data_IF_895498927491
#
_entry.id   IF_895498927491
#
_cell.length_a   1.000
_cell.length_b   1.000
_cell.length_c   1.000
_cell.angle_alpha   90.00
_cell.angle_beta   90.00
_cell.angle_gamma   90.00
#
_symmetry.space_group_name_H-M   'P 1'
#
loop_
_entity.id
_entity.type
_entity.pdbx_description
1 polymer ?
#
# COMPACT_ATOMS: atom_id res chain seq x y z
N UNK A 1 5.27 2.44 -36.62
CA UNK A 1 4.31 3.28 -35.57
C UNK A 1 2.89 2.69 -35.60
N UNK A 2 2.48 2.02 -35.96
CA UNK A 2 0.94 1.51 -35.87
C UNK A 2 1.21 0.09 -34.65
N UNK A 3 2.13 -0.65 -35.04
CA UNK A 3 2.19 -1.86 -34.49
C UNK A 3 2.88 -1.42 -33.01
N UNK A 4 3.49 -0.78 -32.53
CA UNK A 4 4.26 0.24 -31.76
C UNK A 4 3.20 0.31 -30.92
N UNK A 5 2.24 1.36 -31.31
CA UNK A 5 0.99 1.92 -30.63
C UNK A 5 -0.33 1.01 -30.17
N UNK A 6 -0.07 0.15 -30.89
CA UNK A 6 -0.82 -1.84 -30.78
C UNK A 6 -0.56 -1.91 -29.76
N UNK A 7 1.06 -2.37 -29.46
CA UNK A 7 1.83 -2.77 -28.23
C UNK A 7 1.55 -2.12 -26.68
N UNK A 8 2.35 -0.56 -26.85
CA UNK A 8 1.34 -0.06 -26.06
C UNK A 8 -0.34 -0.03 -25.27
N UNK A 9 -1.02 0.25 -25.92
CA UNK A 9 -2.29 0.07 -25.87
C UNK A 9 -2.89 -1.21 -24.96
N UNK A 10 -2.24 -2.56 -25.72
CA UNK A 10 -2.67 -3.81 -25.16
C UNK A 10 -1.93 -4.25 -23.96
N UNK A 11 -0.50 -3.38 -23.48
CA UNK A 11 -0.32 -3.61 -22.69
C UNK A 11 -0.59 -2.68 -21.29
N UNK A 12 -0.83 -1.64 -21.65
CA UNK A 12 -1.68 -0.77 -20.34
C UNK A 12 -3.02 -1.60 -19.97
N UNK A 13 -3.68 -2.38 -20.78
CA UNK A 13 -5.07 -2.59 -20.45
C UNK A 13 -4.55 -3.88 -20.16
N UNK A 14 -3.56 -4.77 -20.20
CA UNK A 14 -3.12 -6.20 -19.57
C UNK A 14 -2.61 -5.57 -18.42
N UNK A 15 -1.75 -4.90 -17.56
CA UNK A 15 -1.44 -4.18 -16.76
C UNK A 15 -2.34 -3.50 -15.90
N UNK A 16 -3.68 -2.46 -16.15
CA UNK A 16 -5.14 -2.82 -15.64
C UNK A 16 -5.64 -4.12 -14.77
N UNK A 17 -5.73 -4.62 -16.22
CA UNK A 17 -6.82 -6.02 -15.92
C UNK A 17 -5.75 -6.97 -14.62
N UNK A 18 -4.36 -6.63 -14.72
CA UNK A 18 -4.18 -7.66 -13.81
C UNK A 18 -3.71 -7.51 -12.22
N UNK A 19 -4.52 -5.82 -12.31
CA UNK A 19 -4.68 -5.25 -10.73
C UNK A 19 -5.92 -5.41 -10.95
N UNK A 20 -6.82 -5.27 -11.23
CA UNK A 20 -8.26 -5.53 -11.26
C UNK A 20 -8.52 -6.22 -9.56
N UNK A 21 -8.06 -7.18 -9.82
CA UNK A 21 -8.43 -8.39 -8.27
C UNK A 21 -8.23 -7.41 -7.26
N UNK A 22 -7.09 -6.76 -7.19
CA UNK A 22 -6.21 -6.30 -6.01
C UNK A 22 -6.96 -4.98 -5.55
N UNK A 23 -8.21 -4.49 -6.85
CA UNK A 23 -9.19 -3.61 -6.20
C UNK A 23 -9.93 -3.51 -5.22
N UNK A 24 -10.05 -4.82 -4.92
CA UNK A 24 -11.57 -5.94 -3.71
C UNK A 24 -10.42 -5.23 -3.01
N UNK A 25 -9.18 -4.91 -2.27
CA UNK A 25 -8.59 -5.12 -0.87
C UNK A 25 -8.17 -3.31 -1.10
N UNK A 26 -7.59 -2.51 -2.20
CA UNK A 26 -7.62 -1.11 -2.48
C UNK A 26 -8.18 -0.29 -1.82
N UNK A 27 -9.76 -1.03 -3.02
CA UNK A 27 -10.74 0.52 -2.80
C UNK A 27 -11.53 0.61 -1.20
N UNK A 28 -11.76 -0.44 -0.69
CA UNK A 28 -12.26 -0.37 0.96
C UNK A 28 -11.30 0.71 1.60
N UNK A 29 -10.20 0.23 1.63
CA UNK A 29 -9.14 0.65 2.48
C UNK A 29 -8.56 2.09 2.20
N UNK A 30 -8.91 2.54 1.09
CA UNK A 30 -9.05 4.10 0.34
C UNK A 30 -10.11 4.37 0.84
N UNK A 31 -11.40 4.33 1.07
CA UNK A 31 -12.30 4.64 1.60
C UNK A 31 -12.25 4.80 3.20
N UNK A 32 -11.65 3.88 3.71
CA UNK A 32 -11.33 3.86 5.43
C UNK A 32 -11.11 5.24 5.42
N UNK A 33 -9.16 5.43 4.77
CA UNK A 33 -8.45 6.41 5.10
C UNK A 33 -9.29 7.57 4.81
N UNK A 34 -10.01 8.02 3.76
CA UNK A 34 -11.21 9.26 3.25
C UNK A 34 -11.69 9.20 4.63
N UNK A 35 -12.59 8.34 4.84
CA UNK A 35 -13.50 8.44 6.46
C UNK A 35 -12.26 9.17 7.51
N UNK A 36 -11.78 8.54 7.59
CA UNK A 36 -10.45 8.67 8.64
C UNK A 36 -9.83 9.91 8.74
N UNK A 37 -9.65 10.27 7.77
CA UNK A 37 -8.68 11.87 7.27
C UNK A 37 -9.88 13.13 7.73
N UNK A 38 -11.55 12.60 7.19
CA UNK A 38 -12.51 13.55 7.17
C UNK A 38 -12.76 13.25 8.86
N UNK A 39 -12.48 12.64 9.56
CA UNK A 39 -13.19 13.08 11.32
C UNK A 39 -11.88 13.20 11.93
N UNK A 40 -10.69 13.39 11.50
CA UNK A 40 -9.62 13.85 12.03
C UNK A 40 -9.53 15.11 11.99
N UNK A 41 -8.10 15.95 12.87
CA UNK A 41 -7.55 17.05 12.54
C UNK A 41 -7.25 17.27 11.67
N UNK A 42 -6.81 16.85 10.45
CA UNK A 42 -6.56 16.70 9.41
C UNK A 42 -7.80 17.42 8.00
N UNK A 43 -8.51 16.82 8.66
CA UNK A 43 -9.88 16.89 7.83
C UNK A 43 -9.71 16.89 6.42
N UNK A 44 -10.93 16.87 5.77
CA UNK A 44 -11.43 15.89 4.57
C UNK A 44 -10.17 16.50 3.22
N UNK A 45 -10.10 18.11 3.18
CA UNK A 45 -9.05 18.61 2.33
C UNK A 45 -7.93 17.98 2.13
N UNK A 46 -7.66 18.27 3.51
CA UNK A 46 -5.82 17.69 3.51
C UNK A 46 -6.00 16.23 3.39
N UNK A 47 -6.39 15.44 3.84
CA UNK A 47 -6.78 14.43 3.29
C UNK A 47 -6.62 13.66 2.36
N UNK A 48 -7.60 14.43 1.50
CA UNK A 48 -7.43 14.37 0.21
C UNK A 48 -6.31 14.74 -0.80
N UNK A 49 -5.64 15.91 -0.61
CA UNK A 49 -4.36 16.28 -0.55
C UNK A 49 -3.41 15.59 -0.63
N UNK A 50 -3.39 14.89 0.29
CA UNK A 50 -2.08 13.37 1.20
C UNK A 50 -2.00 12.65 -0.06
N UNK A 51 -2.95 12.45 -0.69
CA UNK A 51 -3.36 11.30 -1.58
C UNK A 51 -2.41 10.88 -2.54
N UNK A 52 -2.60 12.04 -3.41
CA UNK A 52 -1.55 11.97 -4.63
C UNK A 52 0.05 12.49 -4.16
N UNK A 53 0.29 13.05 -3.13
CA UNK A 53 1.67 13.08 -2.33
C UNK A 53 2.49 12.02 -1.78
N UNK A 54 1.84 11.29 -1.22
CA UNK A 54 1.98 10.45 -0.21
C UNK A 54 1.84 8.69 -1.22
N UNK A 55 0.83 8.42 -1.96
CA UNK A 55 0.50 7.22 -2.75
C UNK A 55 1.00 6.21 -2.42
N UNK A 56 0.68 6.13 -1.17
CA UNK A 56 1.66 5.18 -0.34
C UNK A 56 0.08 4.75 0.97
N UNK A 57 -0.66 3.99 0.60
CA UNK A 57 -1.93 3.66 1.82
C UNK A 57 -1.49 3.78 3.40
N UNK A 58 -0.54 2.64 3.44
CA UNK A 58 -0.10 3.11 4.84
C UNK A 58 0.71 3.95 5.30
N UNK A 59 1.93 4.57 4.53
CA UNK A 59 2.01 5.53 5.05
C UNK A 59 1.68 6.53 5.11
N UNK A 60 0.13 6.87 4.19
CA UNK A 60 -0.72 8.20 4.43
C UNK A 60 -1.23 7.86 5.72
N UNK A 61 -2.05 6.77 6.19
CA UNK A 61 -3.02 6.24 7.21
C UNK A 61 -2.16 7.20 8.33
N UNK A 62 -0.52 6.53 8.54
CA UNK A 62 0.65 6.77 9.58
C UNK A 62 0.36 8.01 9.23
N UNK A 63 0.70 9.16 8.61
CA UNK A 63 1.18 10.50 8.63
C UNK A 63 -0.31 10.89 9.57
N UNK A 64 -1.81 10.47 8.52
CA UNK A 64 -2.80 11.30 9.05
C UNK A 64 -3.22 10.61 10.89
N UNK A 65 -3.03 9.79 10.99
CA UNK A 65 -3.02 9.17 12.42
C UNK A 65 -2.03 10.13 13.44
N UNK A 66 -0.81 10.09 13.12
CA UNK A 66 0.58 11.02 13.86
C UNK A 66 -0.34 12.45 14.13
N UNK A 67 -0.48 13.30 12.68
CA UNK A 67 -0.92 14.87 12.51
C UNK A 67 -2.16 14.56 13.38
N UNK A 68 -3.23 13.84 13.84
CA UNK A 68 -4.41 13.97 14.25
C UNK A 68 -4.00 13.85 16.08
N UNK A 69 -3.06 13.06 16.56
CA UNK A 69 -2.71 12.50 17.33
C UNK A 69 -1.14 14.07 18.55
N UNK A 70 -1.37 14.91 17.55
CA UNK A 70 -0.78 16.44 17.94
C UNK A 70 1.36 16.02 17.49
N UNK A 71 1.54 14.60 17.29
CA UNK A 71 2.57 14.94 17.03
C UNK A 71 3.63 15.57 15.97
N UNK A 72 4.71 15.92 16.76
CA UNK A 72 5.70 16.70 16.06
C UNK A 72 5.75 16.79 14.67
N UNK A 73 6.18 17.64 14.19
CA UNK A 73 6.25 17.44 12.46
C UNK A 73 7.14 17.03 12.03
N UNK A 74 8.36 16.59 12.52
CA UNK A 74 9.50 15.69 12.46
C UNK A 74 9.07 14.39 11.74
N UNK A 75 8.50 14.32 13.45
CA UNK A 75 8.24 12.67 13.27
C UNK A 75 7.01 12.45 12.26
N UNK A 76 6.30 13.11 11.92
CA UNK A 76 4.76 13.22 10.99
C UNK A 76 5.41 13.11 9.47
N UNK A 77 6.79 13.69 8.83
CA UNK A 77 7.77 13.32 7.87
C UNK A 77 8.70 12.20 8.09
N UNK A 78 8.93 12.12 9.00
CA UNK A 78 9.81 10.83 9.04
C UNK A 78 9.08 9.00 8.92
N UNK A 79 8.54 9.22 9.43
CA UNK A 79 7.55 7.79 9.56
C UNK A 79 6.98 7.41 8.34
N UNK A 80 6.14 8.42 7.81
CA UNK A 80 6.09 8.08 6.29
C UNK A 80 7.18 7.53 5.11
N UNK A 81 8.17 8.20 5.34
CA UNK A 81 9.52 7.92 4.93
C UNK A 81 10.23 6.50 5.08
N UNK A 82 9.91 6.03 6.49
CA UNK A 82 10.59 4.93 7.04
C UNK A 82 10.11 3.81 6.70
N UNK A 83 8.78 3.84 6.86
CA UNK A 83 7.34 2.92 6.35
C UNK A 83 7.65 2.67 5.17
N UNK A 84 7.92 3.41 3.99
CA UNK A 84 8.03 3.72 2.32
C UNK A 84 9.89 3.52 2.23
N UNK A 85 10.25 3.05 2.99
CA UNK A 85 11.78 2.15 2.72
C UNK A 85 11.74 0.78 1.76
N UNK A 86 10.77 0.43 1.61
CA UNK A 86 10.65 -1.23 1.20
C UNK A 86 10.54 -0.51 -0.44
N UNK A 87 10.22 0.47 -1.09
CA UNK A 87 10.37 1.02 -2.55
C UNK A 87 11.70 1.36 -2.92
N UNK A 88 12.78 1.23 -1.72
CA UNK A 88 13.83 1.13 -2.77
C UNK A 88 14.49 -0.46 -2.90
N UNK A 89 13.71 -1.48 -2.46
CA UNK A 89 14.11 -2.58 -3.03
C UNK A 89 13.00 -3.10 -3.43
N UNK A 90 12.19 -2.46 -4.14
CA UNK A 90 10.62 -2.57 -5.05
C UNK A 90 12.17 -1.69 -6.47
N UNK A 91 12.15 -0.58 -6.23
CA UNK A 91 12.90 0.23 -7.45
C UNK A 91 14.70 -0.65 -7.68
N UNK A 92 14.98 -1.31 -6.50
CA UNK A 92 16.28 -1.73 -7.07
C UNK A 92 15.86 -3.19 -8.06
N UNK A 93 15.02 -4.21 -7.72
CA UNK A 93 14.41 -5.48 -8.21
C UNK A 93 13.81 -5.00 -10.07
N UNK A 94 13.32 -3.25 -9.87
CA UNK A 94 12.72 -3.35 -11.20
C UNK A 94 13.47 -2.42 -12.30
N UNK A 95 14.35 -1.99 -11.73
CA UNK A 95 15.64 -1.11 -12.46
C UNK A 95 16.53 -2.25 -13.63
N UNK A 96 16.65 -3.01 -13.89
CA UNK A 96 17.13 -4.03 -14.77
C UNK A 96 15.79 -4.38 -15.74
N UNK A 97 14.84 -4.09 -15.72
CA UNK A 97 13.50 -3.97 -16.62
C UNK A 97 13.39 -2.33 -17.07
N UNK A 98 14.06 -1.95 -16.80
CA UNK A 98 13.77 -0.14 -17.21
C UNK A 98 15.19 0.70 -17.39
N UNK A 99 16.58 -0.23 -17.66
CA UNK A 99 17.86 0.24 -18.59
C UNK A 99 17.26 1.00 -19.86
N UNK A 100 16.19 0.65 -20.64
CA UNK A 100 16.37 1.14 -22.11
C UNK A 100 14.86 2.00 -22.30
N UNK A 101 14.40 2.53 -20.89
CA UNK A 101 13.29 3.32 -20.76
C UNK A 101 13.67 4.76 -21.14
N UNK A 102 13.03 5.43 -22.20
CA UNK A 102 13.51 6.95 -22.15
C UNK A 102 13.94 7.60 -20.71
N UNK A 103 14.69 8.86 -20.69
CA UNK A 103 15.01 9.30 -19.38
C UNK A 103 13.80 9.92 -18.78
N UNK A 104 12.65 10.53 -19.14
CA UNK A 104 11.84 11.06 -18.73
C UNK A 104 10.80 10.12 -17.54
N UNK A 105 10.90 8.81 -18.78
CA UNK A 105 9.83 7.92 -17.87
C UNK A 105 10.28 7.42 -16.67
N UNK A 106 11.70 7.69 -16.75
CA UNK A 106 12.63 6.81 -15.40
C UNK A 106 12.36 7.97 -14.17
N UNK A 107 11.73 9.55 -14.44
CA UNK A 107 11.36 10.55 -13.43
C UNK A 107 9.93 10.00 -12.61
N UNK A 108 9.40 9.49 -13.88
CA UNK A 108 7.46 9.46 -13.44
C UNK A 108 7.53 7.90 -13.09
N UNK A 109 7.72 6.81 -13.91
CA UNK A 109 7.10 5.58 -13.28
C UNK A 109 7.64 5.57 -11.64
N UNK A 110 9.03 5.49 -11.35
CA UNK A 110 8.95 5.63 -9.57
C UNK A 110 7.59 5.95 -8.87
N UNK A 111 7.13 7.15 -8.99
CA UNK A 111 6.21 7.17 -8.34
C UNK A 111 5.04 6.42 -8.55
N UNK A 112 4.68 5.48 -9.47
CA UNK A 112 3.70 4.61 -9.34
C UNK A 112 3.95 3.38 -8.91
N UNK A 113 5.04 2.93 -8.34
CA UNK A 113 5.68 2.17 -7.87
C UNK A 113 5.15 1.70 -6.43
N UNK A 114 4.59 0.67 -6.17
CA UNK A 114 3.46 0.66 -5.02
C UNK A 114 3.60 -0.59 -4.99
N UNK A 115 3.30 -1.67 -3.64
CA UNK A 115 3.28 -3.18 -3.82
C UNK A 115 2.45 -3.84 -4.70
N UNK A 116 1.30 -3.47 -5.37
CA UNK A 116 0.58 -4.01 -5.91
C UNK A 116 1.12 -3.61 -7.24
N UNK A 117 1.54 -2.97 -7.74
CA UNK A 117 2.05 -2.47 -8.95
C UNK A 117 3.43 -2.98 -8.81
N UNK A 118 4.48 -3.48 -8.26
CA UNK A 118 5.32 -4.21 -8.10
C UNK A 118 5.55 -5.68 -8.48
N UNK A 119 4.38 -6.42 -7.54
CA UNK A 119 3.41 -7.85 -7.46
C UNK A 119 3.16 -7.81 -9.02
N UNK A 120 2.49 -7.72 -9.69
CA UNK A 120 2.05 -7.89 -10.24
C UNK A 120 2.72 -7.71 -11.70
N UNK A 121 3.71 -6.96 -12.03
CA UNK A 121 4.77 -6.58 -13.01
C UNK A 121 5.95 -7.55 -12.74
N UNK A 122 6.20 -8.10 -11.95
CA UNK A 122 7.67 -8.46 -11.34
C UNK A 122 6.77 -10.51 -11.82
N UNK A 123 5.64 -10.67 -11.48
CA UNK A 123 5.58 -11.99 -12.12
C UNK A 123 5.13 -11.93 -14.24
N UNK A 124 4.60 -11.04 -14.34
CA UNK A 124 4.61 -11.01 -15.75
C UNK A 124 5.70 -10.68 -16.91
N UNK A 125 6.94 -10.28 -15.67
CA UNK A 125 8.86 -9.86 -16.33
C UNK A 125 9.18 -11.01 -16.82
N UNK A 126 8.98 -11.92 -15.85
CA UNK A 126 9.19 -13.48 -16.70
C UNK A 126 8.98 -14.25 -17.45
N UNK A 127 7.74 -13.96 -17.82
CA UNK A 127 7.46 -14.17 -19.51
C UNK A 127 7.30 -13.32 -20.75
N UNK A 128 7.62 -12.46 -20.62
CA UNK A 128 8.02 -11.10 -21.83
C UNK A 128 9.04 -10.18 -21.74
N UNK A 129 9.52 -10.06 -22.73
CA UNK A 129 11.16 -9.87 -22.73
C UNK A 129 11.21 -8.17 -23.44
N UNK A 130 9.94 -7.80 -24.11
CA UNK A 130 10.08 -6.43 -24.95
C UNK A 130 9.81 -5.55 -23.58
N UNK A 131 10.97 -4.49 -23.75
CA UNK A 131 10.78 -3.52 -23.00
C UNK A 131 10.22 -2.23 -23.12
N UNK A 132 9.20 -1.77 -24.15
CA UNK A 132 8.07 -1.20 -24.43
C UNK A 132 6.81 -2.04 -23.98
N UNK A 133 6.64 -3.18 -23.74
CA UNK A 133 4.94 -3.92 -23.12
C UNK A 133 5.95 -3.25 -21.72
N UNK A 134 6.78 -4.01 -21.29
CA UNK A 134 6.93 -4.56 -19.97
C UNK A 134 6.48 -2.96 -19.22
N UNK A 135 7.06 -1.84 -19.71
CA UNK A 135 7.03 -0.04 -19.38
C UNK A 135 5.61 0.57 -19.38
N UNK A 136 5.20 -0.19 -20.49
CA UNK A 136 3.38 0.18 -20.63
C UNK A 136 2.33 -1.12 -19.40
N UNK A 137 2.62 -2.09 -19.28
CA UNK A 137 2.07 -2.65 -18.36
C UNK A 137 2.18 -2.08 -16.84
N UNK A 138 3.70 -2.05 -16.75
CA UNK A 138 3.59 -0.88 -14.98
C UNK A 138 3.00 0.17 -15.27
N UNK A 139 3.05 1.06 -15.91
CA UNK A 139 2.17 2.23 -16.51
C UNK A 139 0.68 2.09 -16.30
N UNK A 140 -0.09 0.65 -16.51
CA UNK A 140 -1.70 0.45 -16.56
C UNK A 140 -1.90 0.22 -15.18
N UNK A 141 -1.06 -1.01 -14.75
CA UNK A 141 -1.15 -1.53 -13.14
C UNK A 141 -0.84 -0.43 -12.45
N UNK A 142 -0.59 0.74 -12.68
CA UNK A 142 0.30 1.83 -11.58
C UNK A 142 -0.97 2.59 -11.76
N UNK A 143 -1.19 3.35 -12.98
CA UNK A 143 -2.48 4.35 -13.19
C UNK A 143 -3.71 4.19 -13.03
N UNK A 144 -4.09 2.05 -13.28
CA UNK A 144 -5.35 1.98 -12.37
C UNK A 144 -5.58 1.58 -11.17
N UNK A 145 -3.89 1.35 -9.81
CA UNK A 145 -4.63 1.44 -8.49
C UNK A 145 -4.33 3.25 -8.57
N UNK A 146 -3.38 3.82 -9.35
CA UNK A 146 -3.30 5.30 -9.20
C UNK A 146 -4.63 5.99 -8.77
N UNK A 147 -5.51 5.67 -10.12
CA UNK A 147 -6.99 6.60 -10.06
C UNK A 147 -8.07 6.02 -9.24
N UNK A 148 -7.94 4.40 -9.31
CA UNK A 148 -8.88 3.99 -7.59
C UNK A 148 -8.89 4.38 -6.46
N UNK A 149 -7.28 4.66 -5.79
CA UNK A 149 -7.16 5.12 -4.83
C UNK A 149 -7.52 6.45 -4.56
N UNK A 150 -7.52 7.49 -5.54
CA UNK A 150 -7.98 8.78 -5.69
C UNK A 150 -8.97 8.68 -5.37
N UNK A 151 -10.14 7.95 -6.24
CA UNK A 151 -11.69 7.94 -6.29
C UNK A 151 -12.00 7.55 -4.82
N UNK A 152 -11.30 6.16 -4.38
CA UNK A 152 -11.55 5.40 -2.98
C UNK A 152 -11.69 6.35 -1.95
N UNK A 153 -10.36 7.28 -1.92
CA UNK A 153 -10.07 8.03 -0.84
C UNK A 153 -10.73 9.60 -0.62
N UNK A 154 -11.09 10.18 -2.06
CA UNK A 154 -12.42 11.35 -2.26
C UNK A 154 -13.59 10.58 -1.72
N UNK A 155 -14.02 9.32 -2.06
CA UNK A 155 -15.29 9.35 -1.86
C UNK A 155 -15.38 9.01 0.12
N UNK A 156 -14.51 8.19 0.34
CA UNK A 156 -14.40 7.75 1.86
C UNK A 156 -14.19 9.14 2.72
N UNK A 157 -13.80 10.43 2.07
CA UNK A 157 -13.96 11.57 2.99
C UNK A 157 -15.53 12.42 2.72
N UNK A 158 -16.49 12.20 1.53
CA UNK A 158 -16.90 12.55 1.33
C UNK A 158 -18.56 12.04 2.00
N UNK A 159 -18.11 10.75 2.21
CA UNK A 159 -18.71 9.82 2.78
C UNK A 159 -18.88 9.70 4.72
N UNK A 160 -17.14 10.44 5.24
CA UNK A 160 -17.20 10.78 6.31
C UNK A 160 -17.44 12.08 6.89
N UNK A 161 -17.78 12.74 6.01
CA UNK A 161 -18.54 13.90 6.03
C UNK A 161 -19.69 13.79 6.61
N UNK A 162 -20.46 12.96 6.75
CA UNK A 162 -21.64 12.83 6.67
C UNK A 162 -22.00 11.87 7.58
N UNK A 163 -21.28 11.09 8.21
CA UNK A 163 -21.41 10.32 9.31
C UNK A 163 -21.44 10.53 10.67
N UNK A 164 -22.43 10.79 11.39
CA UNK A 164 -22.35 11.25 13.06
C UNK A 164 -21.40 10.74 13.68
N UNK A 165 -20.54 11.29 14.43
CA UNK A 165 -19.67 11.26 15.15
C UNK A 165 -20.06 9.88 16.29
N UNK A 166 -21.72 9.45 16.44
CA UNK A 166 -22.10 8.57 17.52
C UNK A 166 -21.95 7.67 16.98
N UNK A 167 -21.48 7.17 15.77
CA UNK A 167 -21.04 5.69 14.78
C UNK A 167 -20.16 5.07 15.13
N UNK A 168 -19.23 5.89 15.68
CA UNK A 168 -17.82 4.96 16.22
C UNK A 168 -16.97 4.45 15.44
N UNK A 169 -16.45 5.34 14.27
CA UNK A 169 -15.62 5.41 13.18
C UNK A 169 -14.74 4.45 13.45
N UNK A 170 -14.18 5.40 15.27
CA UNK A 170 -12.88 4.25 15.72
C UNK A 170 -12.78 2.97 15.01
N UNK A 171 -13.70 2.37 15.27
CA UNK A 171 -13.81 0.97 14.97
C UNK A 171 -13.38 0.18 13.74
N UNK A 172 -14.25 1.22 12.50
CA UNK A 172 -13.65 1.15 11.20
C UNK A 172 -12.23 0.34 11.13
N UNK A 173 -11.59 1.57 10.91
CA UNK A 173 -10.14 1.27 11.16
C UNK A 173 -9.51 -0.06 11.74
N UNK A 174 -9.54 -0.66 12.47
CA UNK A 174 -9.45 -1.97 12.97
C UNK A 174 -10.04 -2.94 11.72
N UNK A 175 -11.70 -3.02 11.54
CA UNK A 175 -12.14 -3.52 10.82
C UNK A 175 -11.35 -3.67 9.42
N UNK A 176 -10.84 -3.08 9.24
CA UNK A 176 -10.38 -2.94 7.67
C UNK A 176 -9.02 -3.31 7.83
N UNK A 177 -8.14 -3.08 8.92
CA UNK A 177 -7.10 -3.61 8.89
C UNK A 177 -7.28 -5.63 8.93
N UNK A 178 -8.36 -6.07 9.89
CA UNK A 178 -8.75 -7.33 9.85
C UNK A 178 -8.74 -7.81 8.62
N UNK A 179 -9.76 -7.29 7.83
CA UNK A 179 -10.21 -7.54 6.44
C UNK A 179 -8.77 -7.39 5.34
N UNK A 180 -7.97 -6.85 5.45
CA UNK A 180 -6.66 -6.66 4.81
C UNK A 180 -6.31 -7.86 5.68
N UNK A 181 -5.75 -8.66 6.54
CA UNK A 181 -5.43 -9.30 7.29
C UNK A 181 -5.63 -11.08 6.65
N UNK A 182 -6.96 -11.38 6.10
CA UNK A 182 -7.47 -12.39 5.68
C UNK A 182 -6.60 -13.20 5.10
N UNK A 183 -6.45 -12.42 3.56
CA UNK A 183 -5.14 -12.95 2.14
C UNK A 183 -4.31 -13.55 2.84
N UNK A 184 -3.46 -12.52 4.12
CA UNK A 184 -2.15 -13.10 4.70
C UNK A 184 -2.05 -14.58 5.70
N UNK A 185 -3.19 -14.60 6.04
CA UNK A 185 -3.85 -15.38 7.17
C UNK A 185 -3.62 -17.43 6.90
N UNK A 186 -4.06 -17.02 5.25
CA UNK A 186 -4.79 -18.44 4.42
C UNK A 186 -2.98 -19.30 4.20
N UNK A 187 -2.02 -19.03 4.46
CA UNK A 187 -0.65 -19.39 4.66
C UNK A 187 -0.71 -19.70 5.88
N UNK A 188 -0.09 -20.95 6.01
CA UNK A 188 0.67 -21.38 7.87
C UNK A 188 1.37 -20.53 8.29
N UNK A 189 2.55 -20.04 7.14
CA UNK A 189 3.64 -18.72 7.92
C UNK A 189 2.88 -17.37 8.33
N UNK A 190 1.60 -17.06 7.35
CA UNK A 190 1.43 -15.98 7.78
C UNK A 190 0.23 -15.85 8.33
N UNK A 191 0.06 -16.98 9.26
CA UNK A 191 -0.93 -17.51 10.14
C UNK A 191 -0.50 -16.92 11.29
N UNK A 192 0.89 -17.54 11.41
CA UNK A 192 1.82 -17.71 12.45
C UNK A 192 2.38 -16.40 12.89
N UNK A 193 2.94 -15.83 12.08
CA UNK A 193 3.10 -14.43 12.05
C UNK A 193 2.01 -13.12 12.72
N UNK A 194 1.16 -13.65 11.82
CA UNK A 194 -0.14 -12.96 12.82
C UNK A 194 -0.63 -12.83 13.97
N UNK A 195 -0.37 -14.26 14.48
CA UNK A 195 -1.09 -14.67 15.71
C UNK A 195 -0.08 -14.02 16.58
N UNK A 196 1.19 -14.66 16.36
CA UNK A 196 2.39 -14.03 17.43
C UNK A 196 2.95 -12.84 17.19
N UNK A 197 3.06 -12.35 16.14
CA UNK A 197 2.98 -10.74 15.81
C UNK A 197 1.57 -9.72 16.99
N UNK A 198 0.46 -10.30 16.61
CA UNK A 198 -0.59 -9.60 17.40
C UNK A 198 -0.35 -9.66 19.00
N UNK A 199 -0.34 -10.97 19.34
CA UNK A 199 0.05 -11.56 20.67
C UNK A 199 0.77 -10.51 21.45
N UNK A 200 2.08 -10.42 20.75
CA UNK A 200 3.17 -9.77 21.63
C UNK A 200 2.86 -8.39 21.46
N UNK A 201 2.18 -7.82 20.86
CA UNK A 201 1.65 -6.36 20.10
C UNK A 201 0.80 -5.97 21.45
N UNK A 202 0.36 -6.78 21.61
CA UNK A 202 -1.00 -6.22 22.90
C UNK A 202 -0.19 -6.50 23.77
N UNK A 203 0.37 -7.73 23.99
CA UNK A 203 1.13 -7.91 25.60
C UNK A 203 2.48 -7.06 25.87
N UNK A 204 2.96 -5.95 24.51
CA UNK A 204 3.92 -5.08 24.34
C UNK A 204 3.21 -3.90 24.60
N UNK A 205 1.92 -3.52 24.74
CA UNK A 205 1.14 -2.17 24.53
C UNK A 205 1.22 -1.31 25.31
N UNK A 206 2.11 -1.39 26.55
CA UNK A 206 2.60 -0.36 27.54
C UNK A 206 3.81 0.06 27.30
N UNK A 207 4.33 -0.52 26.21
CA UNK A 207 6.08 0.02 25.95
C UNK A 207 6.05 1.08 25.31
N UNK A 208 6.73 2.23 26.38
CA UNK A 208 6.71 3.94 25.37
C UNK A 208 7.01 4.17 24.19
N UNK A 209 6.58 5.21 23.69
CA UNK A 209 6.82 5.21 22.17
C UNK A 209 6.00 4.30 21.11
N UNK A 210 4.95 3.49 21.74
CA UNK A 210 4.34 2.87 20.48
C UNK A 210 5.15 1.65 20.28
N UNK A 211 6.74 1.60 20.95
CA UNK A 211 7.56 0.14 20.87
C UNK A 211 6.85 -1.06 20.67
N UNK A 212 5.58 -1.49 21.15
CA UNK A 212 4.84 -2.29 21.41
C UNK A 212 4.35 -3.06 19.55
N UNK A 213 4.10 -2.05 19.04
CA UNK A 213 3.82 -2.71 17.73
C UNK A 213 4.77 -3.03 16.77
N UNK A 214 6.17 -2.18 17.38
CA UNK A 214 7.27 -2.84 16.40
C UNK A 214 7.71 -3.87 16.87
N UNK A 215 7.45 -4.36 18.41
CA UNK A 215 7.73 -5.53 18.90
C UNK A 215 7.63 -6.40 18.72
N UNK A 216 5.93 -6.56 18.31
CA UNK A 216 5.25 -7.50 17.93
C UNK A 216 5.50 -7.77 16.38
N UNK A 217 5.79 -6.81 15.14
CA UNK A 217 5.94 -6.54 13.97
C UNK A 217 6.95 -7.76 13.76
N UNK A 218 8.04 -7.66 14.90
CA UNK A 218 9.58 -8.01 14.82
C UNK A 218 9.29 -10.01 15.18
N UNK A 219 8.42 -10.09 15.70
CA UNK A 219 8.19 -11.44 16.72
C UNK A 219 7.60 -11.97 15.59
N UNK A 220 6.39 -11.41 15.36
CA UNK A 220 5.67 -11.83 14.04
C UNK A 220 6.24 -12.58 12.44
N UNK A 221 7.28 -12.03 12.34
CA UNK A 221 8.42 -11.69 11.00
C UNK A 221 9.40 -13.05 11.43
N UNK A 222 9.92 -13.35 12.63
CA UNK A 222 10.54 -14.25 13.06
C UNK A 222 9.44 -15.87 13.45
N UNK A 223 8.78 -15.43 13.92
CA UNK A 223 8.03 -16.60 13.40
C UNK A 223 6.94 -17.32 12.31
N UNK A 224 6.73 -16.26 11.37
CA UNK A 224 6.71 -16.17 10.08
C UNK A 224 7.50 -17.34 9.57
N UNK A 225 8.95 -16.33 9.20
CA UNK A 225 9.54 -16.79 8.71
C UNK A 225 10.32 -18.22 9.44
N UNK A 226 10.79 -18.79 10.71
CA UNK A 226 10.51 -20.13 11.64
C UNK A 226 10.01 -21.40 10.55
N UNK A 227 8.22 -21.00 11.06
CA UNK A 227 7.39 -21.80 10.13
C UNK A 227 7.56 -22.10 8.47
N UNK A 228 8.16 -21.05 7.87
CA UNK A 228 8.23 -21.14 6.44
C UNK A 228 9.84 -22.35 6.42
N UNK A 229 10.37 -22.27 7.30
CA UNK A 229 11.72 -23.03 7.00
C UNK A 229 11.60 -24.34 7.17
N UNK A 230 10.93 -24.57 8.18
CA UNK A 230 10.43 -25.71 8.56
C UNK A 230 9.42 -26.37 7.86
N UNK A 231 8.90 -26.05 7.60
CA UNK A 231 7.51 -26.56 6.26
C UNK A 231 8.76 -27.18 5.07
N UNK A 232 9.72 -26.12 4.52
CA UNK A 232 10.25 -26.89 3.51
C UNK A 232 11.33 -28.00 3.86
N UNK A 233 11.60 -27.88 4.84
CA UNK A 233 12.18 -29.76 5.30
C UNK A 233 11.12 -30.86 5.57
#
# INVERSE_FOLDING_TARGET
>A
MAEQETIRAEALRDGGRALAPLLLAVVPFGLVLGVTAASTAVGGALGIATSPIIFAGAAQLVTVQLFDAGTSTVVVIITPLVVNVRHLMYSAAMAPHFRDVPRRSRWVLPYLLTDQAFAVSTLRYDTVDDPTYKRWYFTGAGLTLWASWQIATIAGVVLGAQIPESLGLGFAIPLVFLVLLIPVVQTRPGMAAAVIGGLVAVAASDAPYGLGLVIGALAGIVAGVTVEQVGRR
#
